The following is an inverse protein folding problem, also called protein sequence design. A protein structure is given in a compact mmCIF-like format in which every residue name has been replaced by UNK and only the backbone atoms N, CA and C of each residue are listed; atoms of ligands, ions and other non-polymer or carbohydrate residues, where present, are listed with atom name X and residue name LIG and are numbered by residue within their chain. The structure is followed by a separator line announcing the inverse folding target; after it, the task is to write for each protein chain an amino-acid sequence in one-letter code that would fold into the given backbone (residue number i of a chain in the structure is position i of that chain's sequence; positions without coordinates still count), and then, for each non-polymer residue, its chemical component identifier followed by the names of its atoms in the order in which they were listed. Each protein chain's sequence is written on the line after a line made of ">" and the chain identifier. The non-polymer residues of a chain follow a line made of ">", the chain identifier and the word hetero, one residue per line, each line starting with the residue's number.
data_IF_368888729724
#
_entry.id   IF_368888729724
#
_cell.length_a   1.000
_cell.length_b   1.000
_cell.length_c   1.000
_cell.angle_alpha   90.00
_cell.angle_beta   90.00
_cell.angle_gamma   90.00
#
_symmetry.space_group_name_H-M   'P 1'
#
loop_
_entity.id
_entity.type
_entity.pdbx_description
1 polymer ?
#
# COMPACT_ATOMS: atom_id res chain seq x y z
N UNK A 1 19.69 -11.22 13.44
CA UNK A 1 20.47 -11.62 12.67
C UNK A 1 20.91 -10.31 12.35
N UNK A 2 22.56 -10.17 12.12
CA UNK A 2 23.30 -8.50 11.35
C UNK A 2 22.60 -8.48 10.11
N UNK A 3 21.62 -7.60 10.09
CA UNK A 3 21.43 -6.79 8.79
C UNK A 3 22.34 -5.88 8.25
N UNK A 4 22.58 -6.41 6.90
CA UNK A 4 23.83 -5.64 6.21
C UNK A 4 23.22 -4.30 6.38
N UNK A 5 24.68 -3.23 5.92
CA UNK A 5 24.09 -1.68 5.81
C UNK A 5 22.97 -1.61 4.64
N UNK A 6 22.98 -2.22 3.76
CA UNK A 6 21.86 -1.88 2.84
C UNK A 6 20.54 -2.55 3.25
N UNK A 7 19.84 -3.33 3.95
CA UNK A 7 19.18 -3.93 4.67
C UNK A 7 18.49 -2.63 5.91
N UNK A 8 20.05 -1.91 6.50
CA UNK A 8 19.84 -1.15 7.16
C UNK A 8 18.90 0.33 6.68
N UNK A 9 19.44 0.24 5.61
CA UNK A 9 19.09 1.58 4.72
C UNK A 9 17.79 1.37 4.04
N UNK A 10 17.38 0.19 3.68
CA UNK A 10 16.12 0.02 2.71
C UNK A 10 15.12 0.50 4.25
N UNK A 11 15.12 -0.30 5.30
CA UNK A 11 13.84 -0.20 6.38
C UNK A 11 13.89 1.11 7.01
N UNK A 12 15.02 2.03 6.92
CA UNK A 12 15.21 3.31 6.99
C UNK A 12 14.43 4.45 6.21
N UNK A 13 14.73 4.36 5.19
CA UNK A 13 13.75 4.85 3.60
C UNK A 13 12.65 4.28 3.85
N UNK A 14 11.89 3.01 4.09
CA UNK A 14 10.38 2.92 4.09
C UNK A 14 10.16 4.09 5.29
N UNK A 15 10.69 4.02 6.73
CA UNK A 15 10.19 4.50 7.59
C UNK A 15 10.30 5.69 7.27
N UNK A 16 11.00 6.27 6.64
CA UNK A 16 11.18 8.03 6.44
C UNK A 16 9.85 8.21 5.53
N UNK A 17 9.52 7.37 4.43
CA UNK A 17 8.62 7.61 3.70
C UNK A 17 7.39 7.51 4.04
N UNK A 18 7.09 6.53 5.09
CA UNK A 18 6.04 6.46 6.01
C UNK A 18 5.48 7.74 6.68
N UNK A 19 6.74 8.36 6.86
CA UNK A 19 5.72 10.18 7.28
C UNK A 19 4.40 10.77 7.76
N UNK A 20 3.82 10.37 5.91
CA UNK A 20 2.53 10.49 5.87
C UNK A 20 1.30 9.81 7.05
N UNK A 21 1.77 8.59 7.20
CA UNK A 21 1.08 7.50 7.90
C UNK A 21 0.30 7.60 9.33
N UNK A 22 0.92 9.38 9.74
CA UNK A 22 0.37 9.84 10.92
C UNK A 22 -1.21 10.62 10.64
N UNK A 23 -0.97 11.32 9.35
CA UNK A 23 -2.20 11.45 8.64
C UNK A 23 -2.91 11.31 7.99
N UNK A 24 -2.96 9.59 7.87
CA UNK A 24 -3.85 8.94 7.64
C UNK A 24 -4.96 8.34 8.51
N UNK A 25 -6.49 8.27 8.16
CA UNK A 25 -7.10 7.70 8.98
C UNK A 25 -6.99 5.65 8.65
N UNK A 26 -7.79 5.46 9.29
CA UNK A 26 -7.25 4.25 9.37
C UNK A 26 -7.43 2.97 8.58
N UNK A 27 -8.32 3.27 7.87
CA UNK A 27 -8.62 2.30 6.36
C UNK A 27 -8.00 2.85 5.50
N UNK A 28 -7.23 4.26 5.34
CA UNK A 28 -6.31 4.73 4.46
C UNK A 28 -4.64 4.33 4.70
N UNK A 29 -4.56 3.85 6.12
CA UNK A 29 -3.45 3.51 6.67
C UNK A 29 -3.20 1.45 6.24
N UNK A 30 -4.45 0.87 6.87
CA UNK A 30 -4.22 -0.19 6.10
C UNK A 30 -3.98 -0.58 4.89
N UNK A 31 -4.48 0.62 4.31
CA UNK A 31 -4.12 0.20 2.79
C UNK A 31 -2.72 0.22 2.20
N UNK A 32 -2.06 1.58 3.20
CA UNK A 32 -0.72 2.08 2.59
C UNK A 32 0.30 0.85 3.09
N UNK A 33 -0.15 0.05 4.57
CA UNK A 33 0.85 -0.57 4.84
C UNK A 33 0.53 -1.70 4.08
N UNK A 34 -0.60 -2.06 3.53
CA UNK A 34 -1.12 -3.74 2.64
C UNK A 34 0.33 -3.70 1.63
N UNK A 35 0.41 -2.43 1.08
CA UNK A 35 1.43 -1.56 0.08
C UNK A 35 2.97 -2.08 0.32
N UNK A 36 3.20 -2.27 1.81
CA UNK A 36 4.71 -2.65 1.83
C UNK A 36 5.16 -4.72 2.22
N UNK A 37 3.59 -5.15 2.02
CA UNK A 37 4.19 -6.71 1.96
C UNK A 37 4.74 -7.42 0.92
N UNK A 38 4.31 -6.73 -0.50
CA UNK A 38 5.28 -6.95 -1.85
C UNK A 38 6.40 -6.32 -1.55
N UNK A 39 7.12 -5.84 -0.53
CA UNK A 39 8.56 -5.12 -0.54
C UNK A 39 9.22 -5.88 0.02
N UNK A 40 8.71 -6.78 0.86
CA UNK A 40 9.38 -7.87 1.63
C UNK A 40 9.78 -8.91 1.30
N UNK A 41 11.08 -10.11 1.16
CA UNK A 41 11.02 -10.87 0.81
C UNK A 41 12.05 -12.09 1.94
N UNK A 42 12.45 -13.14 1.57
CA UNK A 42 13.12 -13.78 2.47
C UNK A 42 14.26 -13.25 3.48
N UNK A 43 14.71 -12.30 2.46
CA UNK A 43 16.27 -11.73 2.76
C UNK A 43 15.77 -10.12 4.02
N UNK A 44 14.60 -9.76 3.61
CA UNK A 44 14.48 -8.98 4.85
C UNK A 44 12.65 -9.06 4.94
N UNK A 45 12.16 -9.04 5.58
CA UNK A 45 10.84 -9.64 6.80
C UNK A 45 10.06 -8.33 7.04
N UNK A 46 8.46 -8.66 7.06
CA UNK A 46 8.00 -7.59 7.59
C UNK A 46 7.94 -7.52 9.22
N UNK A 47 8.84 -8.77 9.62
CA UNK A 47 9.09 -8.33 11.18
C UNK A 47 9.84 -7.97 11.56
N UNK A 48 11.13 -7.58 10.29
CA UNK A 48 12.48 -6.88 10.52
C UNK A 48 12.07 -5.60 10.76
N UNK A 49 10.90 -5.51 9.84
CA UNK A 49 10.20 -3.57 10.11
C UNK A 49 9.91 -3.20 10.69
N UNK A 50 8.55 -4.20 11.34
CA UNK A 50 8.41 -4.13 12.80
C UNK A 50 9.13 -3.87 14.07
N UNK A 51 10.49 -4.84 14.22
CA UNK A 51 11.14 -4.24 15.07
C UNK A 51 12.04 -3.40 14.83
N UNK A 52 12.53 -2.75 13.69
CA UNK A 52 12.82 -1.09 13.28
C UNK A 52 11.83 -0.30 13.41
N UNK A 53 10.44 -0.17 13.92
CA UNK A 53 9.48 0.62 14.41
C UNK A 53 9.48 0.42 15.64
N UNK A 54 9.21 -0.53 16.37
CA UNK A 54 9.45 -0.59 17.56
C UNK A 54 10.80 -0.08 18.33
N UNK A 55 12.10 -0.18 17.77
CA UNK A 55 12.76 0.43 18.58
C UNK A 55 12.56 2.10 17.97
N UNK A 56 12.38 2.74 17.07
CA UNK A 56 12.39 4.16 17.43
C UNK A 56 11.64 4.88 17.95
N UNK A 57 10.62 4.14 18.88
CA UNK A 57 10.22 4.60 19.72
C UNK A 57 9.21 5.85 19.59
N UNK A 58 8.72 6.04 18.39
CA UNK A 58 7.45 6.81 17.94
C UNK A 58 6.02 6.62 17.96
N UNK A 59 5.61 7.52 18.17
CA UNK A 59 4.15 7.00 17.61
C UNK A 59 3.48 6.76 16.13
N UNK A 60 4.26 7.23 15.17
CA UNK A 60 4.45 6.34 13.96
C UNK A 60 4.61 4.99 13.88
N UNK A 61 6.02 5.19 14.61
CA UNK A 61 6.47 3.28 14.79
C UNK A 61 5.30 2.47 15.20
N UNK A 62 4.62 3.32 16.32
CA UNK A 62 3.40 2.77 17.07
C UNK A 62 2.30 2.18 16.10
N UNK A 63 1.63 3.15 15.49
CA UNK A 63 0.79 3.50 14.26
C UNK A 63 1.05 1.92 13.22
N UNK A 64 2.12 2.28 12.56
CA UNK A 64 2.67 1.18 11.52
C UNK A 64 2.53 -0.23 12.32
N UNK A 65 3.27 -0.34 13.48
CA UNK A 65 3.20 -1.42 14.17
C UNK A 65 1.54 -2.25 14.68
N UNK A 66 0.72 -1.19 15.02
CA UNK A 66 -0.66 -1.82 14.98
C UNK A 66 -1.33 -2.16 13.69
N UNK A 67 -1.22 -1.26 12.30
CA UNK A 67 -1.85 -1.70 11.24
C UNK A 67 -0.44 -2.95 10.71
N UNK A 68 0.44 -3.19 11.15
CA UNK A 68 0.86 -4.52 10.43
C UNK A 68 0.32 -6.14 11.27
N UNK A 69 -0.21 -5.39 12.48
CA UNK A 69 -0.58 -6.50 13.49
C UNK A 69 -1.94 -6.90 13.10
N UNK A 70 -3.32 -5.77 12.78
CA UNK A 70 -4.31 -6.23 12.20
C UNK A 70 -4.13 -6.95 10.77
N UNK A 71 -3.40 -6.52 9.95
CA UNK A 71 -3.28 -7.15 8.63
C UNK A 71 -2.63 -8.22 8.91
N UNK A 72 -2.06 -8.82 9.91
CA UNK A 72 -1.23 -10.06 10.03
C UNK A 72 -2.32 -11.07 10.87
N UNK A 73 -3.51 -10.56 11.37
CA UNK A 73 -4.27 -11.26 12.21
C UNK A 73 -4.93 -12.32 11.12
N UNK A 74 -4.52 -13.42 11.84
CA UNK A 74 -5.20 -14.62 11.19
C UNK A 74 -4.75 -15.25 10.35
N UNK A 75 -4.13 -14.14 9.37
CA UNK A 75 -3.34 -14.50 7.82
C UNK A 75 -1.74 -14.82 8.08
N UNK A 76 -0.51 -14.30 9.09
CA UNK A 76 0.66 -14.51 9.77
C UNK A 76 0.34 -14.42 10.87
N UNK A 77 0.29 -15.49 11.95
CA UNK A 77 0.42 -15.59 13.14
C UNK A 77 1.69 -15.21 13.91
N UNK A 78 2.78 -15.34 12.93
CA UNK A 78 4.09 -15.03 13.68
C UNK A 78 4.70 -13.55 13.70
N UNK A 79 4.00 -12.80 12.66
CA UNK A 79 3.91 -11.44 12.71
C UNK A 79 3.28 -11.01 12.86
N UNK A 80 1.85 -11.22 13.42
CA UNK A 80 0.95 -10.53 14.14
C UNK A 80 0.96 -10.55 15.72
N UNK A 81 1.83 -11.76 15.90
CA UNK A 81 2.24 -12.18 17.61
C UNK A 81 3.46 -11.04 17.52
N UNK A 82 4.29 -10.98 16.49
CA UNK A 82 5.77 -10.22 17.10
C UNK A 82 4.58 -9.12 17.11
N UNK A 83 4.11 -8.50 16.08
CA UNK A 83 3.93 -6.96 16.41
C UNK A 83 3.01 -6.76 17.40
N UNK A 84 2.17 -7.31 18.17
CA UNK A 84 1.36 -7.19 19.07
C UNK A 84 2.36 -7.01 20.36
N UNK A 85 3.38 -7.76 20.15
CA UNK A 85 4.40 -7.69 21.37
C UNK A 85 5.22 -6.68 21.89
N UNK A 86 5.85 -6.13 20.52
CA UNK A 86 6.68 -4.94 20.05
C UNK A 86 5.67 -3.66 20.40
N UNK A 87 4.51 -3.90 20.34
CA UNK A 87 3.50 -2.23 20.31
C UNK A 87 3.67 -2.16 21.96
N UNK A 88 3.99 -0.26 21.50
CA UNK A 88 3.84 0.72 22.91
C UNK A 88 2.57 0.87 22.99
N UNK A 89 1.41 0.62 23.49
CA UNK A 89 0.27 1.20 23.24
C UNK A 89 0.83 2.48 23.49
N UNK A 90 0.88 2.93 24.65
CA UNK A 90 1.06 4.56 24.87
C UNK A 90 1.53 5.68 24.38
N UNK A 91 1.85 5.05 23.11
CA UNK A 91 2.74 6.01 21.96
C UNK A 91 1.68 5.90 20.79
N UNK A 92 0.06 5.10 20.52
CA UNK A 92 -0.64 5.01 20.32
C UNK A 92 -1.33 6.54 19.92
N UNK A 93 -1.57 7.23 18.86
CA UNK A 93 -2.73 8.63 18.47
C UNK A 93 -4.38 7.96 18.94
N UNK A 94 -5.29 8.57 19.83
CA UNK A 94 -6.42 8.16 19.78
C UNK A 94 -7.73 7.65 18.51
N UNK A 95 -7.29 8.24 17.33
CA UNK A 95 -7.66 7.79 16.10
C UNK A 95 -6.93 6.15 15.56
N UNK A 96 -6.11 6.09 16.56
CA UNK A 96 -5.64 4.71 15.77
C UNK A 96 -6.90 3.24 16.41
N UNK A 97 -7.96 3.59 16.88
CA UNK A 97 -8.57 2.78 17.64
C UNK A 97 -9.43 2.59 15.83
N UNK A 98 -9.57 3.10 15.13
CA UNK A 98 -10.19 2.81 13.72
C UNK A 98 -9.26 1.79 13.31
N UNK A 99 -8.09 1.47 13.11
CA UNK A 99 -7.70 0.46 12.76
C UNK A 99 -8.38 -1.13 12.68
N UNK A 100 -8.76 -1.43 11.77
CA UNK A 100 -9.29 -3.14 12.24
C UNK A 100 -11.17 -3.26 12.16
N UNK A 101 -11.50 -1.49 12.22
CA UNK A 101 -13.38 -1.40 12.42
C UNK A 101 -13.67 -1.22 11.04
N UNK A 102 -13.12 -1.50 9.69
CA UNK A 102 -13.93 -1.46 8.79
C UNK A 102 -14.52 -2.70 8.56
N UNK A 103 -16.13 -2.52 8.50
CA UNK A 103 -16.87 -3.57 8.26
C UNK A 103 -17.84 -3.26 6.91
N UNK A 104 -17.63 -5.07 6.48
CA UNK A 104 -18.72 -5.01 5.35
C UNK A 104 -19.63 -4.44 5.23
N UNK A 105 -20.43 -3.38 4.60
CA UNK A 105 -21.69 -2.94 4.78
C UNK A 105 -22.57 -2.84 3.32
N UNK A 106 -22.50 -3.07 1.97
CA UNK A 106 -22.61 -3.69 1.11
C UNK A 106 -21.61 -4.15 -0.20
N UNK A 107 -22.72 -4.51 -1.34
CA UNK A 107 -22.14 -5.18 -2.52
C UNK A 107 -22.69 -4.58 -3.76
N UNK A 108 -21.66 -4.34 -5.12
CA UNK A 108 -22.55 -3.93 -6.16
C UNK A 108 -21.54 -4.95 -7.77
N UNK A 109 -22.10 -5.01 -8.19
CA UNK A 109 -21.51 -5.43 -9.29
C UNK A 109 -22.14 -4.44 -10.11
N UNK A 110 -20.63 -4.35 -10.80
CA UNK A 110 -20.44 -3.21 -11.85
C UNK A 110 -20.18 -3.74 -12.73
N UNK A 111 -20.41 -3.60 -14.45
CA UNK A 111 -19.99 -3.49 -15.87
C UNK A 111 -19.92 -2.57 -16.39
N UNK A 112 -19.36 -2.45 -16.82
CA UNK A 112 -18.56 -1.61 -17.75
C UNK A 112 -18.07 -2.03 -18.81
N UNK A 113 -18.17 -1.17 -20.30
CA UNK A 113 -17.30 -1.95 -21.35
C UNK A 113 -16.19 -2.67 -21.73
N UNK A 114 -15.44 -2.02 -20.75
CA UNK A 114 -14.07 -2.69 -20.25
C UNK A 114 -14.01 -3.35 -19.77
N UNK A 115 -14.60 -3.82 -18.83
CA UNK A 115 -14.39 -5.35 -17.62
C UNK A 115 -15.77 -5.20 -16.89
N UNK A 116 -15.96 -6.54 -15.68
CA UNK A 116 -16.40 -6.44 -14.72
C UNK A 116 -15.64 -6.35 -13.68
N UNK A 117 -16.29 -5.70 -12.51
CA UNK A 117 -16.16 -5.66 -11.00
C UNK A 117 -17.23 -6.03 -9.89
N UNK A 118 -16.25 -6.76 -8.96
CA UNK A 118 -17.57 -6.71 -7.70
C UNK A 118 -17.14 -5.99 -6.97
N UNK A 119 -18.31 -5.15 -6.15
CA UNK A 119 -17.79 -3.43 -5.77
C UNK A 119 -17.76 -3.77 -4.09
N UNK A 120 -16.99 -4.15 -3.00
CA UNK A 120 -17.35 -4.63 -1.64
C UNK A 120 -17.37 -2.92 -0.87
N UNK A 121 -17.99 -2.69 -0.02
CA UNK A 121 -18.11 -1.74 0.31
C UNK A 121 -18.26 -1.71 2.12
N UNK A 122 -17.20 -0.92 2.52
CA UNK A 122 -17.10 -1.16 3.79
C UNK A 122 -17.14 0.61 4.30
N UNK A 123 -17.38 0.31 6.06
CA UNK A 123 -17.85 1.28 6.79
C UNK A 123 -16.91 1.21 8.15
N UNK A 124 -16.15 2.03 8.42
CA UNK A 124 -15.26 2.18 9.74
C UNK A 124 -16.29 2.78 10.41
N UNK A 125 -16.37 2.06 11.68
CA UNK A 125 -17.20 2.34 13.26
C UNK A 125 -16.43 3.93 13.60
N UNK A 126 -17.54 5.05 13.81
CA UNK A 126 -17.24 6.00 13.99
C UNK A 126 -16.46 6.45 15.62
N UNK A 127 -15.41 6.83 15.25
CA UNK A 127 -14.34 7.06 16.31
C UNK A 127 -15.03 8.18 17.08
N UNK A 128 -15.97 9.07 16.52
CA UNK A 128 -16.44 10.56 17.11
C UNK A 128 -17.89 10.81 16.87
N UNK A 129 -18.79 10.19 17.65
CA UNK A 129 -19.75 11.12 17.15
C UNK A 129 -19.63 12.16 18.28
N UNK A 130 -19.65 13.33 17.89
CA UNK A 130 -19.79 14.91 18.63
C UNK A 130 -20.69 14.24 19.59
N UNK A 131 -20.96 14.37 20.92
CA UNK A 131 -21.15 14.52 21.95
C UNK A 131 -22.44 15.68 21.32
N UNK A 132 -23.88 15.82 20.85
CA UNK A 132 -24.19 16.83 20.45
C UNK A 132 -24.42 17.51 22.05
N UNK A 133 -23.81 18.46 22.95
CA UNK A 133 -24.17 19.02 23.46
C UNK A 133 -25.15 19.63 23.58
N UNK A 134 -25.87 18.62 24.67
CA UNK A 134 -27.46 19.37 24.75
C UNK A 134 -27.65 20.15 25.57
N UNK A 135 -27.68 21.53 24.80
CA UNK A 135 -27.44 23.00 25.00
C UNK A 135 -27.91 23.01 26.71
N UNK A 136 -27.34 23.07 27.69
CA UNK A 136 -27.78 23.52 28.99
C UNK A 136 -27.90 25.09 28.40
N UNK A 137 -29.08 25.55 28.18
CA UNK A 137 -30.23 26.72 28.78
C UNK A 137 -29.82 27.43 29.91
N UNK A 138 -28.23 28.03 30.14
CA UNK A 138 -27.92 28.90 30.95
C UNK A 138 -26.85 29.62 30.94
N UNK A 139 -26.46 30.64 30.15
CA UNK A 139 -25.68 31.48 30.61
C UNK A 139 -25.31 32.79 30.19
N UNK A 140 -26.60 33.47 30.36
CA UNK A 140 -26.68 35.00 30.62
C UNK A 140 -25.15 35.49 30.77
N UNK A 141 -24.35 36.21 29.77
CA UNK A 141 -22.70 36.56 30.38
C UNK A 141 -22.22 37.24 28.84
N UNK A 142 -22.41 38.24 28.74
CA UNK A 142 -21.16 38.87 27.71
C UNK A 142 -19.87 38.61 28.01
N UNK A 143 -18.64 37.42 27.11
CA UNK A 143 -17.85 37.19 27.24
C UNK A 143 -17.70 35.45 26.58
N UNK A 144 -18.86 35.54 25.11
CA UNK A 144 -18.35 34.85 23.96
C UNK A 144 -16.98 35.23 23.24
N UNK A 145 -15.76 34.52 24.12
CA UNK A 145 -14.94 33.90 23.24
C UNK A 145 -15.36 33.08 21.95
N UNK A 146 -14.74 33.17 20.92
CA UNK A 146 -15.39 32.75 19.76
C UNK A 146 -14.43 31.49 19.83
N UNK A 147 -14.81 30.49 20.50
CA UNK A 147 -14.86 29.00 20.30
C UNK A 147 -14.52 28.97 18.59
N UNK A 148 -13.20 28.75 17.99
CA UNK A 148 -13.28 28.72 16.31
C UNK A 148 -13.20 26.70 16.73
N UNK A 149 -14.71 27.08 16.22
CA UNK A 149 -15.36 25.65 15.81
C UNK A 149 -13.92 24.73 14.85
N UNK A 150 -13.84 24.05 15.62
CA UNK A 150 -12.69 23.18 15.19
C UNK A 150 -13.38 22.84 13.68
N UNK A 151 -12.95 23.10 12.39
CA UNK A 151 -13.05 22.37 11.35
C UNK A 151 -13.40 20.64 11.64
N UNK A 152 -14.13 20.16 11.94
CA UNK A 152 -14.84 18.31 11.82
C UNK A 152 -14.82 18.10 10.86
N UNK A 153 -14.12 18.04 10.03
CA UNK A 153 -14.26 17.39 8.55
C UNK A 153 -14.14 15.85 8.91
N UNK A 154 -15.51 15.79 9.40
CA UNK A 154 -15.67 14.06 9.32
C UNK A 154 -14.79 13.70 8.28
N UNK A 155 -13.84 13.14 9.02
CA UNK A 155 -13.21 12.65 7.28
C UNK A 155 -14.32 10.87 7.25
N UNK A 156 -14.65 11.12 5.55
CA UNK A 156 -15.59 10.12 5.69
C UNK A 156 -14.57 8.44 5.43
N UNK A 157 -14.80 7.58 6.47
CA UNK A 157 -13.86 6.86 6.58
C UNK A 157 -14.32 5.37 5.76
N UNK A 158 -15.34 5.56 5.14
CA UNK A 158 -16.26 4.82 3.91
C UNK A 158 -15.19 4.42 2.77
N UNK A 159 -14.69 3.15 2.46
CA UNK A 159 -14.03 2.82 1.58
C UNK A 159 -14.74 1.50 0.71
N UNK A 160 -14.25 1.27 -0.48
CA UNK A 160 -14.39 0.41 -1.22
C UNK A 160 -13.12 -0.44 -1.97
N UNK A 161 -13.47 -1.99 -1.90
CA UNK A 161 -12.69 -2.62 -2.60
C UNK A 161 -12.89 -3.15 -4.07
N UNK A 162 -12.61 -2.87 -5.02
CA UNK A 162 -13.24 -3.12 -6.56
C UNK A 162 -12.21 -4.38 -6.81
N UNK A 163 -12.62 -5.51 -7.37
CA UNK A 163 -12.80 -6.86 -7.96
C UNK A 163 -12.39 -7.14 -8.90
N UNK A 164 -11.44 -7.16 -9.68
CA UNK A 164 -11.49 -6.77 -11.55
C UNK A 164 -11.90 -7.99 -11.73
N UNK A 165 -12.57 -8.51 -12.11
CA UNK A 165 -12.79 -9.58 -13.29
C UNK A 165 -12.89 -9.90 -14.72
N UNK A 166 -11.80 -10.92 -14.71
CA UNK A 166 -11.67 -11.34 -16.91
C UNK A 166 -12.95 -11.39 -17.39
N UNK A 167 -12.45 -12.18 -18.51
CA UNK A 167 -14.32 -12.65 -19.28
C UNK A 167 -14.02 -14.12 -18.82
N UNK A 168 -13.21 -14.64 -18.16
CA UNK A 168 -12.85 -16.19 -17.58
C UNK A 168 -13.93 -15.90 -16.20
N UNK A 169 -13.57 -15.11 -15.46
CA UNK A 169 -14.33 -15.07 -14.07
C UNK A 169 -13.19 -15.31 -13.29
N UNK A 170 -11.78 -15.36 -13.49
CA UNK A 170 -11.01 -15.20 -13.05
C UNK A 170 -10.47 -13.66 -11.87
N UNK A 171 -9.47 -13.09 -10.97
CA UNK A 171 -8.82 -12.31 -10.48
C UNK A 171 -8.46 -11.17 -11.65
N UNK A 172 -8.53 -10.51 -11.96
CA UNK A 172 -6.98 -9.58 -13.08
C UNK A 172 -6.77 -8.77 -11.92
N UNK A 173 -7.65 -7.57 -11.78
CA UNK A 173 -6.49 -6.76 -10.37
C UNK A 173 -7.53 -6.73 -9.01
N UNK A 174 -6.95 -6.07 -8.11
CA UNK A 174 -7.73 -5.05 -6.86
C UNK A 174 -6.98 -3.62 -6.76
N UNK A 175 -8.16 -2.83 -6.55
CA UNK A 175 -8.29 -1.35 -6.37
C UNK A 175 -9.18 -1.16 -4.88
N UNK A 176 -8.73 -0.57 -4.25
CA UNK A 176 -9.07 0.00 -3.38
C UNK A 176 -9.28 1.85 -3.44
N UNK A 177 -10.62 1.55 -3.21
CA UNK A 177 -11.31 3.58 -4.17
C UNK A 177 -11.73 3.49 -2.75
N UNK A 178 -12.45 5.28 -2.13
CA UNK A 178 -13.16 5.91 -1.77
C UNK A 178 -14.31 5.23 -1.39
N UNK A 179 -15.25 5.99 -0.94
CA UNK A 179 -16.75 5.74 -0.53
C UNK A 179 -17.22 5.36 -1.79
N UNK A 180 -18.33 4.04 -1.20
CA UNK A 180 -18.98 3.47 -2.62
C UNK A 180 -19.86 4.13 -3.38
N UNK A 181 -20.54 4.87 -2.26
CA UNK A 181 -22.10 5.73 -3.44
C UNK A 181 -21.53 6.46 -3.81
N UNK A 182 -20.35 7.44 -3.85
CA UNK A 182 -19.30 8.33 -4.94
C UNK A 182 -19.17 7.60 -5.90
N UNK A 183 -18.42 6.48 -5.90
CA UNK A 183 -18.57 6.02 -7.42
C UNK A 183 -19.18 5.23 -7.61
N UNK A 184 -20.72 4.98 -7.42
CA UNK A 184 -21.63 3.93 -8.04
C UNK A 184 -22.56 5.35 -8.29
N UNK A 185 -22.83 6.62 -7.78
CA UNK A 185 -23.21 7.69 -8.14
C UNK A 185 -22.67 8.20 -9.17
N UNK A 186 -21.57 8.28 -9.49
CA UNK A 186 -20.19 9.05 -10.75
C UNK A 186 -20.63 7.57 -11.83
N UNK A 187 -20.77 6.17 -12.06
CA UNK A 187 -21.21 5.22 -12.36
C UNK A 187 -22.55 5.59 -13.33
N UNK A 188 -23.78 6.09 -12.32
CA UNK A 188 -25.01 6.20 -12.87
C UNK A 188 -24.76 7.37 -13.26
N UNK A 189 -24.68 8.40 -13.35
CA UNK A 189 -24.11 9.84 -14.22
C UNK A 189 -23.91 9.11 -15.84
N UNK A 190 -23.04 8.29 -15.98
CA UNK A 190 -22.48 7.92 -17.45
C UNK A 190 -23.33 7.41 -18.59
N UNK A 191 -24.79 7.73 -17.92
CA UNK A 191 -26.06 6.96 -18.62
C UNK A 191 -25.43 5.22 -18.92
N UNK A 192 -26.18 4.54 -20.28
CA UNK A 192 -26.20 3.14 -20.05
C UNK A 192 -25.63 1.95 -20.72
N UNK A 193 -23.63 2.99 -20.12
CA UNK A 193 -22.43 2.45 -20.72
C UNK A 193 -22.18 1.35 -19.48
N UNK A 194 -22.34 1.78 -18.60
CA UNK A 194 -22.23 1.22 -16.88
C UNK A 194 -23.42 0.86 -16.34
N UNK A 195 -23.44 -0.57 -15.55
CA UNK A 195 -24.54 -1.19 -15.15
C UNK A 195 -23.96 -1.24 -13.84
N UNK A 196 -24.57 -1.31 -12.51
CA UNK A 196 -24.38 -1.11 -11.37
C UNK A 196 -25.84 -2.01 -10.56
N UNK A 197 -25.92 -2.85 -10.15
CA UNK A 197 -26.48 -3.96 -9.67
C UNK A 197 -25.97 -3.99 -8.29
N UNK A 198 -26.95 -4.20 -7.13
CA UNK A 198 -26.49 -4.32 -5.69
C UNK A 198 -26.90 -5.76 -5.76
N UNK A 199 -25.90 -6.30 -5.02
CA UNK A 199 -25.80 -7.82 -4.74
C UNK A 199 -25.50 -7.93 -3.09
N UNK A 200 -26.40 -9.22 -2.71
CA UNK A 200 -26.24 -9.84 -1.56
C UNK A 200 -24.72 -9.86 -1.30
N UNK A 201 -24.40 -9.69 0.11
CA UNK A 201 -22.96 -9.47 0.85
C UNK A 201 -22.21 -10.78 1.00
N UNK A 202 -23.05 -11.65 1.20
CA UNK A 202 -22.89 -13.33 0.89
C UNK A 202 -22.58 -13.58 0.12
N UNK A 203 -23.30 -13.54 -1.71
CA UNK A 203 -23.28 -13.91 -2.51
C UNK A 203 -22.27 -12.96 -3.14
N UNK A 204 -21.71 -11.95 -3.14
CA UNK A 204 -20.29 -10.90 -3.33
C UNK A 204 -19.04 -12.05 -2.77
N UNK A 205 -19.18 -12.37 -1.74
CA UNK A 205 -17.85 -12.38 -0.67
C UNK A 205 -17.82 -13.96 -1.68
N UNK A 206 -18.78 -15.10 -1.74
CA UNK A 206 -18.81 -16.23 -2.70
C UNK A 206 -18.00 -15.76 -3.88
N UNK A 207 -18.61 -15.11 -4.38
CA UNK A 207 -18.09 -14.93 -6.14
C UNK A 207 -16.42 -14.49 -5.67
N UNK A 208 -16.03 -13.48 -4.98
CA UNK A 208 -14.83 -13.12 -5.06
C UNK A 208 -13.68 -13.95 -4.39
N UNK A 209 -14.47 -14.93 -3.59
CA UNK A 209 -13.76 -16.59 -3.01
C UNK A 209 -13.60 -17.18 -4.17
N UNK A 210 -14.07 -17.46 -5.05
CA UNK A 210 -14.48 -18.54 -6.60
C UNK A 210 -13.48 -17.83 -7.52
N UNK A 211 -13.57 -16.33 -7.48
CA UNK A 211 -12.32 -15.53 -8.28
C UNK A 211 -10.98 -16.09 -7.93
N UNK A 212 -10.71 -15.72 -6.60
CA UNK A 212 -9.64 -15.90 -6.40
C UNK A 212 -8.32 -17.32 -6.30
N UNK A 213 -7.33 -16.93 -7.02
CA UNK A 213 -6.40 -17.92 -6.83
C UNK A 213 -6.46 -18.95 -5.66
N UNK A 214 -6.45 -20.27 -6.16
CA UNK A 214 -6.24 -21.18 -5.25
C UNK A 214 -4.66 -21.66 -4.34
N UNK A 215 -4.66 -21.81 -3.47
CA UNK A 215 -3.29 -22.41 -2.90
C UNK A 215 -2.36 -22.96 -3.81
N UNK A 216 -0.82 -22.20 -3.83
CA UNK A 216 0.13 -22.12 -4.84
C UNK A 216 -0.11 -22.11 -6.43
N UNK A 217 -1.23 -21.38 -6.41
CA UNK A 217 -1.20 -20.93 -7.85
C UNK A 217 -0.86 -19.86 -8.47
N UNK A 218 0.66 -19.84 -9.58
CA UNK A 218 1.02 -18.51 -10.01
C UNK A 218 0.59 -18.19 -11.30
N UNK A 219 -0.61 -17.35 -10.80
CA UNK A 219 -1.49 -16.64 -12.18
C UNK A 219 -0.22 -15.63 -12.82
N UNK A 220 -0.26 -16.05 -14.52
CA UNK A 220 0.68 -15.29 -15.65
C UNK A 220 0.62 -14.02 -15.57
N UNK A 221 -0.48 -13.16 -15.20
CA UNK A 221 -0.17 -11.73 -15.22
C UNK A 221 -1.60 -11.06 -14.20
N UNK A 222 -1.52 -9.88 -13.51
CA UNK A 222 -2.03 -9.42 -12.36
C UNK A 222 -1.91 -8.01 -12.80
N UNK A 223 -3.07 -7.27 -12.29
CA UNK A 223 -3.01 -5.88 -12.42
C UNK A 223 -2.24 -5.36 -11.18
N UNK A 224 -0.95 -4.19 -11.24
CA UNK A 224 -0.62 -3.35 -10.39
C UNK A 224 -1.07 -3.19 -8.38
N UNK A 225 -2.74 -3.19 -8.54
CA UNK A 225 -3.20 -3.02 -7.30
C UNK A 225 -3.64 -4.60 -6.87
N UNK A 226 -3.33 -5.77 -7.52
CA UNK A 226 -3.46 -7.03 -6.42
C UNK A 226 -2.30 -6.72 -5.38
N UNK A 227 -0.60 -7.12 -6.02
CA UNK A 227 -0.04 -7.01 -5.07
C UNK A 227 -0.04 -5.77 -3.72
N UNK A 228 -0.37 -4.80 -4.12
CA UNK A 228 -0.24 -4.10 -2.95
C UNK A 228 -1.89 -3.64 -1.94
N UNK A 229 -2.95 -4.39 -2.53
CA UNK A 229 -4.07 -4.31 -1.69
C UNK A 229 -4.23 -5.58 -1.69
N UNK A 230 -3.94 -6.90 -1.72
CA UNK A 230 -4.08 -8.28 -1.49
C UNK A 230 -3.71 -8.42 -0.14
N UNK A 231 -2.87 -8.04 0.74
CA UNK A 231 -2.97 -8.26 1.89
C UNK A 231 -4.24 -7.15 2.77
N UNK A 232 -4.46 -6.15 2.46
CA UNK A 232 -6.09 -5.65 2.97
C UNK A 232 -7.12 -6.40 2.93
N UNK A 233 -7.03 -6.66 1.14
CA UNK A 233 -8.49 -7.80 0.96
C UNK A 233 -8.83 -9.09 2.00
N UNK A 234 -7.51 -9.77 1.64
CA UNK A 234 -7.45 -11.11 2.55
C UNK A 234 -7.68 -10.66 4.09
N UNK A 235 -7.52 -9.51 4.56
CA UNK A 235 -7.84 -9.90 5.96
C UNK A 235 -9.10 -9.17 5.99
N UNK A 236 -9.83 -7.92 5.21
CA UNK A 236 -11.33 -8.30 5.29
C UNK A 236 -12.20 -9.10 4.92
N UNK A 237 -11.75 -9.91 4.17
CA UNK A 237 -12.67 -11.36 3.61
C UNK A 237 -12.64 -12.05 4.71
N UNK A 238 -11.35 -12.28 5.39
CA UNK A 238 -11.50 -13.51 6.52
C UNK A 238 -12.21 -12.95 7.73
N UNK A 239 -12.03 -11.62 8.19
CA UNK A 239 -13.16 -11.06 9.10
C UNK A 239 -14.97 -11.20 8.89
N UNK A 240 -14.63 -11.00 7.03
CA UNK A 240 -16.17 -11.06 6.86
C UNK A 240 -16.63 -12.54 6.87
N UNK A 241 -16.26 -13.80 6.08
CA UNK A 241 -16.85 -14.58 5.52
C UNK A 241 -15.84 -15.89 6.67
N UNK A 242 -15.11 -15.41 7.80
CA UNK A 242 -14.17 -16.45 8.02
C UNK A 242 -13.24 -17.00 6.72
N UNK A 243 -12.73 -16.70 5.93
CA UNK A 243 -12.69 -17.25 4.68
C UNK A 243 -11.34 -17.14 4.72
N UNK A 244 -9.82 -17.95 4.15
CA UNK A 244 -8.75 -17.92 4.52
C UNK A 244 -8.38 -17.52 2.66
N UNK A 245 -8.17 -16.88 2.22
CA UNK A 245 -7.25 -16.25 1.04
C UNK A 245 -6.03 -16.67 0.72
N UNK A 246 -6.03 -17.55 -0.24
CA UNK A 246 -4.03 -17.63 -0.53
C UNK A 246 -3.64 -16.41 -1.26
N UNK A 247 -2.42 -16.20 -0.34
CA UNK A 247 -1.13 -14.91 -1.04
C UNK A 247 -1.38 -15.28 -2.99
N UNK A 248 -1.56 -14.19 -3.30
CA UNK A 248 -1.44 -13.77 -4.42
C UNK A 248 -0.06 -13.85 -5.12
N UNK A 249 0.17 -14.75 -6.11
CA UNK A 249 1.78 -15.26 -6.94
C UNK A 249 1.70 -14.85 -8.16
N UNK A 250 2.14 -13.68 -8.16
CA UNK A 250 2.43 -13.60 -10.02
C UNK A 250 3.99 -14.25 -10.34
N UNK A 251 4.05 -15.05 -11.72
CA UNK A 251 5.01 -15.21 -12.63
C UNK A 251 6.27 -13.86 -12.50
N UNK A 252 7.11 -14.43 -11.94
CA UNK A 252 8.44 -13.86 -12.25
C UNK A 252 8.61 -13.02 -13.55
N UNK A 253 8.02 -12.00 -14.30
CA UNK A 253 8.79 -11.93 -15.76
C UNK A 253 10.47 -11.65 -15.60
N UNK A 254 10.92 -12.37 -15.58
CA UNK A 254 12.50 -12.74 -15.86
C UNK A 254 12.70 -11.78 -16.79
N UNK A 255 13.23 -10.11 -16.49
CA UNK A 255 13.46 -9.14 -16.78
C UNK A 255 15.05 -9.45 -17.86
N UNK A 256 14.34 -8.92 -19.35
CA UNK A 256 15.60 -9.45 -20.46
C UNK A 256 16.45 -8.14 -20.47
N UNK A 257 17.53 -8.22 -19.43
CA UNK A 257 18.34 -7.14 -19.15
C UNK A 257 19.14 -6.75 -20.85
N UNK A 258 19.21 -8.02 -21.43
CA UNK A 258 20.36 -7.73 -22.51
C UNK A 258 19.06 -6.76 -23.48
N UNK A 259 17.99 -7.21 -23.46
CA UNK A 259 16.78 -6.70 -24.44
C UNK A 259 16.61 -7.05 -25.73
N UNK A 260 17.32 -8.51 -25.92
CA UNK A 260 17.28 -9.14 -27.01
C UNK A 260 18.88 -9.28 -27.64
N UNK A 261 19.75 -8.55 -26.90
CA UNK A 261 20.84 -8.95 -27.67
C UNK A 261 21.77 -9.95 -27.13
N UNK A 262 22.54 -9.90 -28.28
CA UNK A 262 23.44 -11.22 -28.04
C UNK A 262 24.97 -10.50 -26.82
N UNK A 263 25.94 -11.97 -26.67
CA UNK A 263 26.49 -11.18 -25.49
C UNK A 263 27.70 -9.93 -26.00
N UNK A 264 28.17 -10.20 -27.14
CA UNK A 264 28.98 -9.50 -28.05
C UNK A 264 28.08 -7.53 -28.22
N UNK A 265 26.67 -7.66 -28.28
CA UNK A 265 25.87 -6.09 -28.42
C UNK A 265 25.87 -5.99 -27.13
N UNK A 266 25.39 -7.10 -26.53
CA UNK A 266 25.54 -6.56 -24.81
C UNK A 266 26.51 -5.54 -24.52
N UNK A 267 27.83 -6.48 -24.64
CA UNK A 267 29.18 -6.16 -24.02
C UNK A 267 29.38 -4.25 -25.36
N UNK A 268 29.44 -4.38 -26.08
CA UNK A 268 29.60 -3.65 -26.66
C UNK A 268 28.50 -1.82 -26.52
N UNK A 269 27.19 -2.04 -26.47
CA UNK A 269 26.45 -1.60 -25.94
C UNK A 269 26.40 -0.50 -24.51
N UNK A 270 27.02 -2.01 -23.34
CA UNK A 270 27.59 -0.96 -22.18
C UNK A 270 28.52 -0.68 -21.97
N UNK A 271 29.84 -1.09 -22.78
CA UNK A 271 30.82 -0.23 -23.23
C UNK A 271 30.68 1.32 -23.88
N UNK A 272 29.27 1.62 -25.09
CA UNK A 272 28.89 2.57 -25.37
C UNK A 272 28.20 3.83 -24.02
N UNK A 273 27.69 2.69 -23.30
CA UNK A 273 26.65 3.92 -22.20
C UNK A 273 27.92 4.23 -21.39
N UNK A 274 28.58 3.53 -21.29
CA UNK A 274 30.16 4.03 -20.00
C UNK A 274 30.55 4.82 -20.53
N UNK A 275 31.14 4.77 -21.84
CA UNK A 275 32.21 5.97 -22.68
C UNK A 275 31.28 7.33 -22.40
N UNK A 276 30.09 7.29 -22.53
CA UNK A 276 29.21 8.23 -22.81
C UNK A 276 28.47 8.74 -21.50
N UNK A 277 28.63 8.23 -20.92
CA UNK A 277 28.39 9.01 -19.03
C UNK A 277 30.23 9.15 -18.64
N UNK A 278 31.10 8.61 -18.86
CA UNK A 278 32.29 9.09 -18.80
C UNK A 278 32.48 10.18 -19.12
N UNK A 279 32.46 10.70 -20.54
CA UNK A 279 32.61 11.91 -20.89
C UNK A 279 31.27 12.84 -20.55
N UNK A 280 30.57 12.62 -19.96
CA UNK A 280 29.70 13.56 -19.36
C UNK A 280 29.80 13.77 -17.95
N UNK A 281 30.74 12.91 -17.25
CA UNK A 281 31.49 13.53 -15.72
C UNK A 281 32.94 13.84 -16.11
N UNK A 282 33.70 13.98 -17.49
CA UNK A 282 35.00 14.96 -17.93
C UNK A 282 36.32 13.59 -17.19
N UNK A 283 36.04 12.49 -17.00
CA UNK A 283 37.19 11.56 -16.96
C UNK A 283 37.77 10.76 -17.89
N UNK A 284 39.18 11.04 -17.98
CA UNK A 284 39.75 10.16 -19.21
C UNK A 284 39.40 8.40 -19.58
N UNK A 285 39.37 8.20 -20.65
CA UNK A 285 39.18 6.62 -20.95
C UNK A 285 39.91 5.45 -20.52
N UNK A 286 40.81 6.05 -19.33
CA UNK A 286 42.13 5.24 -19.55
C UNK A 286 41.48 4.17 -18.07
N UNK A 287 40.86 4.43 -17.48
CA UNK A 287 39.79 3.46 -16.57
C UNK A 287 38.75 2.43 -16.34
N UNK A 288 38.83 2.10 -17.55
CA UNK A 288 37.49 1.22 -18.09
C UNK A 288 37.38 -0.18 -17.29
N UNK A 289 38.22 -0.62 -16.23
CA UNK A 289 38.58 -1.67 -15.70
C UNK A 289 36.82 -1.86 -14.61
N UNK A 290 36.62 -3.43 -14.47
CA UNK A 290 35.62 -3.65 -13.11
C UNK A 290 36.19 -3.06 -11.49
N UNK A 291 36.96 -2.47 -11.63
CA UNK A 291 37.15 -1.83 -10.35
C UNK A 291 37.54 0.05 -10.66
N UNK A 292 36.58 0.70 -10.78
CA UNK A 292 36.29 1.80 -11.09
C UNK A 292 36.49 2.87 -9.48
N UNK A 293 36.76 3.40 -9.29
CA UNK A 293 36.99 4.52 -7.93
C UNK A 293 35.63 4.53 -7.52
N UNK A 294 35.31 4.77 -6.18
CA UNK A 294 33.73 4.90 -5.78
C UNK A 294 33.67 6.31 -5.98
N UNK A 295 34.64 7.28 -5.87
CA UNK A 295 34.54 8.45 -6.52
C UNK A 295 33.40 8.92 -7.83
N UNK A 296 33.89 7.79 -9.13
CA UNK A 296 33.37 8.24 -9.96
C UNK A 296 31.94 7.47 -10.51
N UNK A 297 32.36 5.86 -9.64
CA UNK A 297 30.44 5.60 -8.75
C UNK A 297 29.58 6.25 -8.98
N UNK A 298 30.00 7.47 -7.96
CA UNK A 298 29.39 8.32 -7.52
C UNK A 298 28.73 9.42 -8.24
N UNK A 299 29.86 10.05 -9.05
CA UNK A 299 29.57 10.92 -10.33
C UNK A 299 28.62 10.44 -11.09
N UNK A 300 28.55 9.12 -11.70
CA UNK A 300 27.67 8.12 -12.84
C UNK A 300 26.66 8.25 -12.15
N UNK A 301 26.38 8.06 -10.77
CA UNK A 301 25.02 7.94 -10.55
C UNK A 301 24.60 9.19 -10.56
N UNK A 302 25.08 10.57 -9.97
CA UNK A 302 24.57 11.87 -10.18
C UNK A 302 23.98 12.37 -11.59
N UNK A 303 24.31 11.52 -12.64
CA UNK A 303 24.22 12.17 -13.98
C UNK A 303 22.90 11.25 -14.03
N UNK A 304 22.87 9.46 -13.81
CA UNK A 304 22.06 8.83 -14.17
C UNK A 304 20.21 9.47 -13.34
N UNK A 305 21.36 10.02 -11.95
CA UNK A 305 19.43 10.42 -11.13
C UNK A 305 19.35 11.94 -11.53
N UNK A 306 20.05 12.60 -12.33
CA UNK A 306 20.35 13.69 -12.62
C UNK A 306 20.03 14.80 -11.43
N UNK A 307 20.64 14.34 -10.44
CA UNK A 307 21.08 14.80 -9.03
C UNK A 307 22.70 15.72 -9.65
N UNK A 308 22.67 17.00 -9.88
CA UNK A 308 23.65 17.49 -10.40
C UNK A 308 24.14 18.49 -9.69
N UNK A 309 24.64 18.22 -8.82
CA UNK A 309 25.53 19.54 -8.26
C UNK A 309 26.93 19.57 -8.80
N UNK A 310 26.97 20.92 -8.89
CA UNK A 310 28.47 21.22 -10.24
C UNK A 310 29.09 20.49 -10.47
N UNK A 311 28.92 19.84 -11.62
CA UNK A 311 29.97 19.13 -12.56
C UNK A 311 31.30 19.55 -12.39
N UNK A 312 32.28 19.41 -11.89
CA UNK A 312 33.50 19.65 -11.84
C UNK A 312 34.00 20.02 -13.29
N UNK A 313 34.26 21.08 -13.90
CA UNK A 313 35.60 21.02 -15.34
C UNK A 313 36.32 20.19 -15.68
#
# INVERSE_FOLDING_TARGET
>A
MQTTPEYGSLLEELYERASIVVDLDGPQLEAWVSGLFPVFDTDISIGDFVTYCADARTGRGAVLIAAIAELSDGLDVATSDLARNSLNPELLPDWAAAIGTSELTGAWTVTAPFGRSIVLGFNAASIIEPTMATGSEDATGEDAERVEEADDEITDLRHSILVELGDDGCLEDLQLAGAPMDLLEEAKSSGDRVRVVEMDTDDALAAVVAAWPGEGSVVPELGPGSAANQQFVRRRILVAADQLLAPLQVAEREIDVRRGLEDREFADANRAALSTMQSAVGFPDEDTTSNAPDALVQSWVSVVTGVAGELAP
#
